data_IF_590437360161
#
_entry.id   IF_590437360161
#
_cell.length_a   1.000
_cell.length_b   1.000
_cell.length_c   1.000
_cell.angle_alpha   90.00
_cell.angle_beta   90.00
_cell.angle_gamma   90.00
#
_symmetry.space_group_name_H-M   'P 1'
#
loop_
_entity.id
_entity.type
_entity.pdbx_description
1 polymer ?
#
# COMPACT_ATOMS: atom_id res chain seq x y z
N UNK A 1 -38.07 8.01 -16.44
CA UNK A 1 -38.93 6.75 -15.51
C UNK A 1 -38.23 5.28 -16.04
N UNK A 2 -36.87 5.36 -15.74
CA UNK A 2 -36.59 4.09 -15.44
C UNK A 2 -35.48 4.06 -14.12
N UNK A 3 -35.80 3.42 -13.69
CA UNK A 3 -35.51 3.14 -12.33
C UNK A 3 -34.03 1.76 -12.81
N UNK A 4 -32.83 2.23 -12.43
CA UNK A 4 -31.67 1.31 -12.93
C UNK A 4 -31.54 1.19 -11.42
N UNK A 5 -32.16 -0.61 -11.14
CA UNK A 5 -32.14 -1.62 -10.05
C UNK A 5 -30.63 -1.40 -9.06
N UNK A 6 -31.14 -1.82 -7.81
CA UNK A 6 -30.15 -2.02 -6.72
C UNK A 6 -28.81 -2.70 -6.63
N UNK A 7 -27.91 -2.46 -6.61
CA UNK A 7 -26.53 -3.29 -6.51
C UNK A 7 -26.73 -3.75 -5.67
N UNK A 8 -26.44 -5.52 -6.01
CA UNK A 8 -26.66 -6.40 -4.90
C UNK A 8 -25.70 -6.71 -3.57
N UNK A 9 -25.89 -7.21 -2.33
CA UNK A 9 -25.88 -7.83 -1.14
C UNK A 9 -24.22 -7.61 -1.30
N UNK A 10 -24.09 -5.95 -0.86
CA UNK A 10 -22.43 -5.70 0.22
C UNK A 10 -22.58 -6.37 1.39
N UNK A 11 -23.55 -6.51 2.10
CA UNK A 11 -24.06 -6.67 3.85
C UNK A 11 -23.13 -8.17 3.75
N UNK A 12 -22.72 -9.06 3.30
CA UNK A 12 -21.29 -10.23 3.31
C UNK A 12 -20.13 -10.05 3.34
N UNK A 13 -19.97 -9.02 2.27
CA UNK A 13 -18.15 -8.54 2.77
C UNK A 13 -18.17 -7.37 3.73
N UNK A 14 -19.35 -6.54 3.59
CA UNK A 14 -19.16 -5.54 4.61
C UNK A 14 -19.35 -6.37 6.29
N UNK A 15 -19.40 -7.31 5.93
CA UNK A 15 -19.68 -8.41 7.20
C UNK A 15 -17.98 -8.78 7.79
N UNK A 16 -17.37 -9.56 6.38
CA UNK A 16 -16.38 -10.67 6.44
C UNK A 16 -15.40 -9.17 6.60
N UNK A 17 -15.46 -7.78 6.35
CA UNK A 17 -14.50 -7.35 6.78
C UNK A 17 -14.64 -6.50 8.17
N UNK A 18 -15.95 -6.49 8.73
CA UNK A 18 -16.02 -6.44 10.30
C UNK A 18 -15.12 -7.41 10.68
N UNK A 19 -15.81 -8.52 10.65
CA UNK A 19 -14.72 -9.88 11.31
C UNK A 19 -13.39 -10.16 11.45
N UNK A 20 -12.32 -9.21 9.97
CA UNK A 20 -11.16 -9.58 9.74
C UNK A 20 -10.69 -8.17 10.82
N UNK A 21 -11.42 -7.05 10.40
CA UNK A 21 -11.03 -6.17 11.30
C UNK A 21 -11.03 -6.22 13.24
N UNK A 22 -12.10 -7.04 13.24
CA UNK A 22 -12.47 -7.49 14.97
C UNK A 22 -11.14 -8.75 15.14
N UNK A 23 -11.11 -9.66 14.37
CA UNK A 23 -9.77 -10.70 14.40
C UNK A 23 -8.21 -10.01 14.48
N UNK A 24 -7.94 -8.96 14.10
CA UNK A 24 -7.11 -8.08 14.20
C UNK A 24 -6.79 -7.25 15.11
N UNK A 25 -8.10 -6.52 15.61
CA UNK A 25 -8.02 -5.63 16.71
C UNK A 25 -8.00 -6.42 18.09
N UNK A 26 -8.83 -7.62 17.99
CA UNK A 26 -8.84 -9.12 19.50
C UNK A 26 -7.76 -9.20 19.81
N UNK A 27 -6.67 -9.43 18.87
CA UNK A 27 -5.57 -10.53 18.84
C UNK A 27 -4.51 -10.37 19.82
N UNK A 28 -4.55 -11.44 20.70
CA UNK A 28 -3.18 -10.86 21.44
C UNK A 28 -2.33 -10.44 21.36
N UNK A 29 -1.44 -10.32 20.40
CA UNK A 29 0.07 -9.35 20.09
C UNK A 29 -0.24 -8.09 20.54
N UNK A 30 -1.70 -7.50 20.16
CA UNK A 30 -1.97 -6.13 19.82
C UNK A 30 -2.79 -5.82 21.59
N UNK A 31 -2.86 -6.89 22.05
CA UNK A 31 -3.88 -6.65 23.78
C UNK A 31 -1.94 -6.81 24.48
N UNK A 32 -0.96 -7.39 23.75
CA UNK A 32 -0.09 -7.41 24.92
C UNK A 32 0.86 -6.54 24.73
N UNK A 33 0.81 -5.50 23.54
CA UNK A 33 1.36 -4.38 23.66
C UNK A 33 0.80 -3.21 23.81
N UNK A 34 -0.78 -3.24 23.90
CA UNK A 34 -1.14 -2.46 25.13
C UNK A 34 -1.40 -2.29 26.31
N UNK A 35 -1.32 -3.51 26.97
CA UNK A 35 -0.76 -3.90 28.14
C UNK A 35 0.55 -3.21 28.42
N UNK A 36 1.76 -3.97 28.30
CA UNK A 36 2.83 -3.54 28.48
C UNK A 36 3.33 -1.59 28.17
N UNK A 37 2.92 -1.21 27.37
CA UNK A 37 2.47 0.03 27.15
C UNK A 37 2.04 0.74 28.73
N UNK A 38 1.05 0.51 29.41
CA UNK A 38 0.13 0.52 30.39
C UNK A 38 -0.93 1.03 30.59
N UNK A 39 -1.46 0.16 28.94
CA UNK A 39 -2.89 0.86 28.90
C UNK A 39 -3.57 -0.72 29.06
N UNK A 40 -5.00 -0.04 29.51
CA UNK A 40 -5.73 -1.41 29.79
C UNK A 40 -6.95 -0.75 28.52
N UNK A 41 -7.39 -2.77 28.71
CA UNK A 41 -8.28 -3.29 27.36
C UNK A 41 -9.71 -1.96 27.49
N UNK A 42 -10.32 -1.78 27.05
CA UNK A 42 -11.56 -0.73 27.29
C UNK A 42 -12.67 -1.60 26.81
N UNK A 43 -13.68 -2.07 28.09
CA UNK A 43 -14.92 -2.43 27.54
C UNK A 43 -15.46 -1.58 26.78
N UNK A 44 -16.61 -2.66 25.59
CA UNK A 44 -16.99 -2.31 24.97
C UNK A 44 -17.45 -2.84 23.27
N UNK A 45 -17.75 -1.85 22.34
CA UNK A 45 -17.66 -2.91 20.67
C UNK A 45 -16.57 -2.50 19.78
N UNK A 46 -16.72 -2.84 18.88
CA UNK A 46 -15.12 -2.29 17.98
C UNK A 46 -15.35 -0.90 17.38
N UNK A 47 -16.45 -0.20 17.30
CA UNK A 47 -15.98 0.98 17.56
C UNK A 47 -15.15 1.94 18.67
N UNK A 48 -15.49 1.32 20.03
CA UNK A 48 -14.97 2.03 21.22
C UNK A 48 -13.86 2.28 21.09
N UNK A 49 -13.45 0.44 20.79
CA UNK A 49 -12.11 -0.26 21.23
C UNK A 49 -10.72 0.21 20.06
N UNK A 50 -11.45 0.47 18.67
CA UNK A 50 -10.65 1.33 17.76
C UNK A 50 -10.42 2.74 18.38
N UNK A 51 -11.36 3.55 18.82
CA UNK A 51 -11.62 4.46 19.15
C UNK A 51 -10.32 4.83 20.11
N UNK A 52 -10.39 3.72 21.14
CA UNK A 52 -9.24 3.80 22.13
C UNK A 52 -7.54 3.58 21.35
N UNK A 53 -7.73 2.27 20.85
CA UNK A 53 -6.02 2.48 20.40
C UNK A 53 -6.28 3.30 19.84
N UNK A 54 -6.59 4.29 19.18
CA UNK A 54 -6.34 5.51 18.32
C UNK A 54 -5.56 5.91 18.74
N UNK A 55 -6.44 6.86 19.87
CA UNK A 55 -6.05 7.54 21.26
C UNK A 55 -4.96 7.30 22.04
N UNK A 56 -4.80 5.85 21.98
CA UNK A 56 -3.84 5.37 22.79
C UNK A 56 -2.39 5.39 22.06
N UNK A 57 -2.29 4.64 20.69
CA UNK A 57 -1.45 4.63 20.32
C UNK A 57 -0.92 5.73 19.53
N UNK A 58 -1.46 7.14 19.43
CA UNK A 58 -1.52 8.46 19.40
C UNK A 58 -0.44 8.73 20.20
N UNK A 59 -0.92 8.74 21.80
CA UNK A 59 -0.10 8.97 22.94
C UNK A 59 1.59 8.17 22.93
N UNK A 60 1.20 6.92 22.87
CA UNK A 60 2.48 6.10 23.07
C UNK A 60 3.77 5.77 22.19
N UNK A 61 3.08 6.02 20.80
CA UNK A 61 3.61 4.91 19.54
C UNK A 61 3.83 5.97 18.20
N UNK A 62 3.59 7.58 18.80
CA UNK A 62 3.81 9.03 17.65
C UNK A 62 4.87 8.95 17.65
N UNK A 63 5.83 8.82 17.43
CA UNK A 63 7.21 8.84 17.45
C UNK A 63 7.70 10.19 15.84
N UNK A 64 6.56 10.32 15.10
CA UNK A 64 6.73 11.10 14.02
C UNK A 64 6.56 12.55 14.38
N UNK A 65 5.19 12.96 15.12
CA UNK A 65 4.91 13.86 15.72
C UNK A 65 4.69 15.18 14.90
N UNK A 66 4.06 14.45 13.51
CA UNK A 66 4.13 15.41 12.45
C UNK A 66 5.17 15.01 10.65
N UNK A 67 6.37 14.50 10.91
CA UNK A 67 7.10 14.62 9.95
C UNK A 67 6.78 13.36 9.09
N UNK A 68 7.31 13.45 7.96
CA UNK A 68 7.25 12.30 6.94
C UNK A 68 7.97 11.19 7.50
N UNK A 69 7.57 9.77 7.03
CA UNK A 69 7.95 8.61 7.58
C UNK A 69 9.78 8.39 7.72
N UNK A 70 10.04 8.45 6.92
CA UNK A 70 11.47 8.41 6.79
C UNK A 70 12.02 9.22 8.32
N UNK A 71 11.82 10.03 8.58
CA UNK A 71 12.14 11.24 9.51
C UNK A 71 11.65 11.02 11.06
N UNK A 72 10.97 9.72 11.27
CA UNK A 72 10.41 9.43 12.43
C UNK A 72 11.96 9.44 13.63
N UNK A 73 11.56 9.66 14.71
CA UNK A 73 12.76 9.17 15.98
C UNK A 73 12.43 8.04 16.32
N UNK A 74 13.56 7.36 16.28
CA UNK A 74 13.61 5.72 17.05
C UNK A 74 13.64 6.30 18.81
N UNK A 75 12.19 5.71 19.24
CA UNK A 75 12.50 5.83 20.41
C UNK A 75 13.68 4.64 20.95
N UNK A 76 13.81 5.54 22.38
CA UNK A 76 14.66 4.29 23.11
C UNK A 76 13.99 3.29 24.09
N UNK A 77 14.22 2.14 23.77
CA UNK A 77 13.22 1.03 24.06
C UNK A 77 14.40 0.28 24.94
N UNK A 78 13.97 -0.67 25.66
CA UNK A 78 14.91 -1.71 26.42
C UNK A 78 14.90 -3.02 25.17
N UNK A 79 15.95 -3.85 25.82
CA UNK A 79 15.64 -4.83 24.81
C UNK A 79 14.85 -5.63 24.91
N UNK A 80 14.00 -5.75 26.01
CA UNK A 80 13.07 -6.91 26.13
C UNK A 80 11.82 -6.09 25.72
N UNK A 81 11.33 -4.86 25.72
CA UNK A 81 10.90 -4.22 24.65
C UNK A 81 10.91 -4.21 23.12
N UNK A 82 11.91 -4.40 22.51
CA UNK A 82 12.06 -4.25 21.36
C UNK A 82 12.09 -5.80 21.10
N UNK A 83 12.21 -6.86 21.64
CA UNK A 83 11.71 -7.97 21.25
C UNK A 83 10.08 -8.37 21.32
N UNK A 84 9.59 -7.77 22.40
CA UNK A 84 7.78 -8.03 22.19
C UNK A 84 7.70 -6.90 21.53
N UNK A 85 7.80 -5.77 20.58
CA UNK A 85 7.07 -5.42 19.58
C UNK A 85 7.78 -5.87 18.28
N UNK A 86 8.81 -6.46 17.82
CA UNK A 86 9.22 -6.98 16.97
C UNK A 86 8.45 -8.58 16.87
N UNK A 87 7.95 -9.30 18.14
CA UNK A 87 7.50 -10.51 17.55
C UNK A 87 5.82 -9.95 17.67
N UNK A 88 5.56 -9.17 18.55
CA UNK A 88 3.72 -8.54 17.79
C UNK A 88 3.53 -8.26 16.52
N UNK A 89 4.47 -7.56 16.03
CA UNK A 89 4.74 -7.09 14.81
C UNK A 89 4.33 -8.02 14.06
N UNK A 90 5.57 -9.33 13.79
CA UNK A 90 5.44 -10.29 12.90
C UNK A 90 4.05 -11.15 13.24
N UNK A 91 3.60 -11.11 14.54
CA UNK A 91 2.10 -12.06 14.32
C UNK A 91 0.99 -11.06 14.50
N UNK A 92 1.32 -9.41 14.15
CA UNK A 92 -0.01 -8.87 13.37
C UNK A 92 0.43 -8.82 11.46
N UNK A 93 1.62 -9.68 10.72
CA UNK A 93 1.51 -9.58 9.76
C UNK A 93 2.26 -8.26 8.78
N UNK A 94 2.93 -7.63 9.53
CA UNK A 94 3.91 -6.43 9.18
C UNK A 94 5.44 -6.74 8.76
N UNK A 95 6.04 -8.38 9.50
CA UNK A 95 7.46 -8.50 9.20
C UNK A 95 7.63 -9.56 8.14
N UNK A 96 6.80 -10.64 8.29
CA UNK A 96 6.96 -12.02 6.93
C UNK A 96 5.64 -11.59 5.76
N UNK A 97 6.52 -11.92 4.93
CA UNK A 97 5.78 -11.76 3.16
C UNK A 97 4.38 -12.97 3.76
N UNK A 98 3.40 -12.82 2.78
CA UNK A 98 2.28 -13.77 3.01
C UNK A 98 2.09 -14.06 1.18
N UNK A 99 2.12 -15.18 0.41
CA UNK A 99 2.00 -15.46 -0.60
C UNK A 99 0.80 -15.09 -1.73
N UNK A 100 0.17 -14.51 -2.34
CA UNK A 100 -1.39 -14.37 -3.00
C UNK A 100 -2.02 -15.59 -2.82
N UNK A 101 -3.18 -15.11 -1.74
CA UNK A 101 -3.84 -15.67 -1.57
C UNK A 101 -4.84 -16.31 -2.89
N UNK A 102 -5.36 -15.97 -3.75
CA UNK A 102 -5.95 -16.54 -5.14
C UNK A 102 -5.03 -17.14 -5.98
N UNK A 103 -5.03 -18.06 -6.82
CA UNK A 103 -4.40 -18.66 -8.01
C UNK A 103 -4.26 -17.95 -9.31
N UNK A 104 -5.19 -16.96 -9.45
CA UNK A 104 -5.11 -15.93 -10.35
C UNK A 104 -6.15 -14.22 -9.87
N UNK A 105 -5.91 -13.43 -10.45
CA UNK A 105 -5.85 -11.47 -10.23
C UNK A 105 -6.85 -10.99 -11.48
N UNK A 106 -7.48 -10.19 -11.59
CA UNK A 106 -7.73 -9.67 -13.08
C UNK A 106 -7.13 -8.66 -12.97
N UNK A 107 -6.41 -7.71 -12.24
CA UNK A 107 -5.32 -7.02 -12.14
C UNK A 107 -4.19 -7.21 -11.31
N UNK A 108 -2.94 -6.87 -11.11
CA UNK A 108 -2.08 -5.98 -9.76
C UNK A 108 -1.93 -5.16 -10.25
N UNK A 109 -1.55 -4.51 -8.68
CA UNK A 109 -1.31 -3.11 -8.47
C UNK A 109 -0.17 -2.84 -7.10
N UNK A 110 0.87 -2.48 -8.19
CA UNK A 110 2.13 -2.34 -7.47
C UNK A 110 2.21 -0.78 -6.82
N UNK A 111 2.43 -0.44 -5.57
CA UNK A 111 2.25 0.64 -5.05
C UNK A 111 3.16 1.68 -4.79
N UNK A 112 3.84 2.76 -5.46
CA UNK A 112 5.27 3.48 -5.13
C UNK A 112 5.26 3.76 -3.56
N UNK A 113 6.42 4.35 -3.61
CA UNK A 113 6.88 4.93 -2.42
C UNK A 113 8.00 5.91 -2.78
N UNK A 114 9.84 5.33 -1.76
CA UNK A 114 10.55 5.40 -2.00
C UNK A 114 11.37 5.30 -3.06
N UNK A 115 12.03 5.69 -3.56
CA UNK A 115 13.05 5.34 -4.65
C UNK A 115 13.28 3.60 -4.59
N UNK A 116 13.52 3.27 -3.56
CA UNK A 116 14.23 1.78 -3.40
C UNK A 116 13.09 1.02 -3.02
N UNK A 117 11.62 1.13 -2.73
CA UNK A 117 10.89 0.54 -2.50
C UNK A 117 9.94 0.36 -4.19
N UNK A 118 10.32 1.37 -4.21
CA UNK A 118 9.51 1.38 -5.88
C UNK A 118 10.21 0.40 -6.64
N UNK A 119 11.51 0.60 -7.06
CA UNK A 119 12.34 -0.86 -7.64
C UNK A 119 12.06 -2.38 -7.38
N UNK A 120 11.94 -2.26 -5.54
CA UNK A 120 12.00 -3.78 -5.09
C UNK A 120 10.38 -4.20 -5.70
N UNK A 121 9.37 -3.34 -5.56
CA UNK A 121 7.89 -3.80 -5.82
C UNK A 121 7.90 -3.90 -7.25
N UNK A 122 8.08 -3.35 -7.96
CA UNK A 122 8.51 -3.79 -9.75
C UNK A 122 8.73 -5.12 -9.88
N UNK A 123 9.97 -4.89 -9.23
CA UNK A 123 11.05 -6.55 -9.45
C UNK A 123 9.72 -7.55 -9.01
N UNK A 124 9.33 -7.37 -7.52
CA UNK A 124 8.27 -8.36 -6.76
C UNK A 124 7.25 -8.85 -7.98
N UNK A 125 6.49 -7.87 -8.54
CA UNK A 125 5.69 -7.87 -9.46
C UNK A 125 5.71 -9.19 -10.59
N UNK A 126 7.09 -8.22 -11.10
CA UNK A 126 7.84 -9.06 -12.68
C UNK A 126 8.23 -10.69 -12.02
N UNK A 127 8.43 -10.44 -10.59
CA UNK A 127 8.75 -12.31 -9.97
C UNK A 127 7.71 -12.92 -9.71
N UNK A 128 6.43 -12.38 -9.25
CA UNK A 128 5.08 -13.13 -9.27
C UNK A 128 4.52 -13.80 -10.66
N UNK A 129 4.54 -12.83 -11.53
CA UNK A 129 4.18 -13.15 -13.36
C UNK A 129 5.13 -14.01 -13.82
N UNK A 130 6.39 -14.14 -13.67
CA UNK A 130 7.46 -15.30 -13.71
C UNK A 130 7.12 -16.35 -13.44
N UNK A 131 6.98 -16.27 -11.99
CA UNK A 131 6.52 -17.75 -11.17
C UNK A 131 4.82 -18.37 -11.45
N UNK A 132 4.12 -17.50 -12.61
CA UNK A 132 3.59 -17.94 -13.16
C UNK A 132 2.22 -17.62 -12.50
N UNK A 133 1.73 -16.17 -11.94
CA UNK A 133 0.56 -16.23 -11.51
C UNK A 133 -0.43 -15.43 -12.79
N UNK A 134 -0.93 -15.82 -13.20
CA UNK A 134 -2.44 -15.32 -14.45
C UNK A 134 -2.54 -14.22 -13.70
N UNK A 135 -2.47 -12.86 -14.52
CA UNK A 135 -3.55 -11.97 -14.32
C UNK A 135 -4.04 -11.63 -15.88
N UNK A 136 -5.28 -11.46 -16.12
CA UNK A 136 -6.22 -11.15 -17.39
C UNK A 136 -6.25 -9.59 -17.72
N UNK A 137 -6.14 -8.82 -16.81
CA UNK A 137 -6.04 -7.11 -17.32
C UNK A 137 -5.05 -6.61 -17.28
N UNK A 138 -4.29 -6.36 -16.17
CA UNK A 138 -2.92 -5.20 -16.37
C UNK A 138 -2.26 -5.53 -15.03
N UNK A 139 -1.30 -5.23 -15.37
CA UNK A 139 -0.23 -4.48 -13.99
C UNK A 139 -0.06 -3.43 -14.30
N UNK A 140 -0.88 -2.43 -12.89
CA UNK A 140 -0.63 -1.22 -12.33
C UNK A 140 0.40 -0.59 -11.75
N UNK A 141 1.35 0.04 -12.06
CA UNK A 141 2.63 0.74 -11.30
C UNK A 141 1.88 1.98 -11.10
N UNK A 142 1.30 2.42 -9.80
CA UNK A 142 0.70 3.27 -9.45
C UNK A 142 1.98 4.15 -8.53
N UNK A 143 2.11 5.73 -9.07
CA UNK A 143 3.35 6.58 -8.68
C UNK A 143 2.73 8.00 -8.64
N UNK A 144 3.59 8.88 -8.39
CA UNK A 144 3.71 10.32 -8.40
C UNK A 144 4.28 11.16 -9.04
N UNK A 145 3.91 12.39 -8.82
CA UNK A 145 5.04 13.57 -8.99
C UNK A 145 6.04 14.29 -7.93
N UNK A 146 5.69 13.30 -7.11
CA UNK A 146 6.80 13.54 -6.04
C UNK A 146 8.19 13.92 -6.48
N UNK A 147 8.94 14.78 -6.35
CA UNK A 147 10.35 14.55 -6.19
C UNK A 147 11.16 13.89 -5.13
N UNK A 148 12.15 13.39 -5.87
CA UNK A 148 13.25 12.56 -4.88
C UNK A 148 13.79 13.37 -4.00
N UNK A 149 13.98 12.78 -2.94
CA UNK A 149 14.93 13.36 -1.82
C UNK A 149 17.15 13.43 -2.50
N UNK A 150 17.63 14.43 -2.07
CA UNK A 150 18.79 14.14 -2.36
C UNK A 150 19.34 12.64 -1.77
N UNK A 151 19.13 11.81 -0.57
CA UNK A 151 19.23 10.62 -0.34
C UNK A 151 18.64 9.58 -1.20
N UNK A 152 17.42 9.57 -1.40
CA UNK A 152 16.73 9.35 -3.14
C UNK A 152 17.56 8.57 -3.91
N UNK A 153 18.04 9.91 -4.93
CA UNK A 153 18.88 10.19 -5.88
C UNK A 153 20.11 9.78 -5.50
N UNK A 154 21.22 10.05 -4.67
CA UNK A 154 22.14 8.98 -3.84
C UNK A 154 21.88 7.19 -4.16
N UNK A 155 20.93 6.99 -3.50
CA UNK A 155 20.74 5.37 -3.63
C UNK A 155 20.64 4.99 -4.91
N UNK A 156 19.82 5.57 -5.80
CA UNK A 156 19.71 5.00 -7.24
C UNK A 156 21.15 5.20 -7.98
N UNK A 157 22.04 6.11 -7.55
CA UNK A 157 23.11 6.33 -8.19
C UNK A 157 24.22 5.42 -7.91
N UNK A 158 23.93 4.83 -6.53
CA UNK A 158 24.63 4.18 -5.84
C UNK A 158 24.82 2.73 -5.94
N UNK A 159 23.26 2.54 -6.47
CA UNK A 159 22.64 1.29 -7.61
C UNK A 159 23.05 0.88 -9.16
N UNK A 160 23.26 1.91 -9.42
CA UNK A 160 23.67 2.24 -10.83
C UNK A 160 22.89 2.80 -11.83
N UNK A 161 21.94 2.85 -11.04
CA UNK A 161 20.43 3.69 -11.40
C UNK A 161 20.54 5.31 -12.21
N UNK A 162 19.53 4.98 -13.41
CA UNK A 162 19.38 6.54 -13.81
C UNK A 162 18.72 7.51 -12.49
N UNK A 163 19.81 8.84 -12.94
CA UNK A 163 19.10 10.40 -11.96
C UNK A 163 17.75 10.47 -12.41
N UNK A 164 16.97 9.60 -11.94
CA UNK A 164 15.65 10.24 -11.98
C UNK A 164 14.69 11.24 -10.95
N UNK A 165 13.83 11.85 -11.18
CA UNK A 165 13.80 13.35 -10.57
C UNK A 165 12.48 13.23 -9.75
N UNK A 166 11.95 12.04 -10.20
CA UNK A 166 9.75 11.97 -10.09
C UNK A 166 9.87 9.89 -9.44
N UNK A 167 9.13 10.22 -8.39
CA UNK A 167 8.44 8.70 -7.74
C UNK A 167 8.32 7.78 -9.62
N UNK A 168 7.30 9.01 -10.33
CA UNK A 168 6.89 8.18 -11.37
C UNK A 168 8.01 7.49 -12.40
N UNK A 169 8.93 8.71 -12.40
CA UNK A 169 10.49 8.17 -13.34
C UNK A 169 10.83 6.72 -12.74
N UNK A 170 10.99 7.29 -11.32
CA UNK A 170 12.07 5.71 -10.80
C UNK A 170 11.29 4.68 -11.48
N UNK A 171 9.53 4.38 -11.35
CA UNK A 171 8.37 3.35 -11.53
C UNK A 171 8.82 3.17 -12.99
N UNK A 172 8.71 4.33 -13.71
CA UNK A 172 9.03 3.98 -15.14
C UNK A 172 10.20 2.83 -15.60
N UNK A 173 11.67 3.76 -14.89
CA UNK A 173 12.36 3.24 -15.57
C UNK A 173 12.82 1.98 -15.06
N UNK A 174 11.97 1.44 -13.57
CA UNK A 174 12.02 0.12 -12.96
C UNK A 174 11.31 -1.03 -13.67
N UNK A 175 10.08 -0.62 -14.23
CA UNK A 175 9.43 -0.91 -15.71
C UNK A 175 10.01 -1.71 -16.99
N UNK A 176 11.01 -0.38 -17.34
CA UNK A 176 11.53 -0.94 -18.60
C UNK A 176 12.84 -2.16 -18.63
N UNK A 177 13.27 -1.62 -16.88
CA UNK A 177 14.83 -2.56 -16.85
C UNK A 177 14.01 -4.14 -16.65
N UNK A 178 13.34 -4.25 -15.74
CA UNK A 178 12.52 -5.30 -15.30
C UNK A 178 11.94 -6.41 -16.45
N UNK A 179 11.29 -5.80 -16.67
CA UNK A 179 10.31 -6.28 -18.01
C UNK A 179 10.95 -6.33 -19.49
N UNK A 180 12.41 -5.63 -19.70
CA UNK A 180 13.12 -5.65 -20.67
C UNK A 180 12.58 -4.91 -21.97
N UNK A 181 11.26 -3.78 -21.82
CA UNK A 181 11.01 -3.17 -22.12
C UNK A 181 11.52 -1.62 -22.95
N UNK A 182 11.61 -1.49 -23.79
CA UNK A 182 12.49 -0.23 -24.63
C UNK A 182 11.64 1.05 -24.77
N UNK A 183 9.81 0.97 -25.18
CA UNK A 183 9.62 2.27 -24.81
C UNK A 183 8.20 1.83 -25.23
N UNK A 184 6.97 2.45 -24.07
CA UNK A 184 5.75 2.54 -24.10
C UNK A 184 4.81 2.31 -25.51
N UNK A 185 4.04 1.61 -25.35
CA UNK A 185 3.25 1.00 -26.55
C UNK A 185 1.96 2.22 -27.13
N UNK A 186 1.97 2.90 -25.43
CA UNK A 186 0.95 3.81 -25.44
C UNK A 186 1.43 5.17 -24.60
N UNK A 187 0.97 5.95 -24.74
CA UNK A 187 1.33 7.07 -23.76
C UNK A 187 0.29 8.33 -23.77
N UNK A 188 -0.19 8.70 -22.79
CA UNK A 188 -0.97 9.94 -22.45
C UNK A 188 -0.85 10.33 -21.30
N UNK A 189 -1.44 11.82 -21.10
CA UNK A 189 -1.05 12.55 -19.98
C UNK A 189 -1.41 14.09 -20.36
N UNK A 190 -1.77 15.07 -19.33
CA UNK A 190 -1.81 16.33 -19.28
C UNK A 190 -0.87 16.58 -18.55
N UNK A 191 -0.21 17.19 -19.02
CA UNK A 191 1.34 18.60 -18.11
C UNK A 191 0.57 19.71 -18.16
N UNK A 192 0.26 19.88 -16.65
CA UNK A 192 -0.44 21.24 -16.58
C UNK A 192 0.43 22.13 -16.01
N UNK A 193 1.38 22.17 -16.48
CA UNK A 193 2.89 23.38 -15.73
C UNK A 193 2.66 22.67 -13.95
N UNK A 194 1.95 21.87 -13.69
CA UNK A 194 2.19 22.01 -12.18
C UNK A 194 1.69 20.22 -11.19
N UNK A 195 2.52 19.87 -10.85
CA UNK A 195 2.79 18.42 -10.33
C UNK A 195 1.54 18.05 -10.04
N UNK A 196 0.68 18.90 -9.36
CA UNK A 196 -0.57 18.52 -8.98
C UNK A 196 -1.77 18.62 -9.88
N UNK A 197 -1.73 18.99 -11.00
CA UNK A 197 -2.71 18.94 -11.68
C UNK A 197 -2.33 18.27 -12.98
N UNK A 198 -0.82 17.98 -12.95
CA UNK A 198 -0.71 16.45 -14.22
C UNK A 198 -0.95 15.38 -13.93
N UNK A 199 -0.92 14.82 -14.88
CA UNK A 199 -1.12 13.58 -14.81
C UNK A 199 -0.53 12.69 -15.81
N UNK A 200 0.38 10.80 -15.75
CA UNK A 200 0.58 10.61 -17.18
C UNK A 200 0.34 8.77 -17.12
N UNK A 201 0.01 8.67 -18.62
CA UNK A 201 0.04 6.97 -18.47
C UNK A 201 1.51 6.32 -19.25
N UNK A 202 1.66 5.90 -18.75
CA UNK A 202 2.30 4.71 -20.03
C UNK A 202 2.42 3.38 -19.82
N UNK A 203 1.96 2.98 -21.50
CA UNK A 203 1.80 1.23 -21.26
C UNK A 203 2.54 0.44 -21.65
N UNK A 204 3.29 -0.63 -21.46
CA UNK A 204 4.03 -1.06 -22.15
C UNK A 204 3.45 -2.48 -22.48
N UNK A 205 4.05 -3.26 -23.25
CA UNK A 205 3.50 -4.90 -23.63
C UNK A 205 4.41 -5.97 -24.19
N UNK A 206 5.37 -5.91 -22.92
CA UNK A 206 6.72 -7.83 -22.76
C UNK A 206 5.35 -8.54 -23.21
N UNK A 207 5.88 -9.62 -24.19
CA UNK A 207 5.93 -10.71 -25.04
C UNK A 207 5.56 -11.73 -23.78
N UNK A 208 4.62 -12.01 -24.15
CA UNK A 208 3.73 -13.62 -22.69
C UNK A 208 3.35 -12.77 -21.64
N UNK A 209 3.60 -11.75 -21.41
CA UNK A 209 3.37 -11.06 -20.44
C UNK A 209 1.98 -10.43 -20.23
N UNK A 210 0.81 -9.77 -18.93
CA UNK A 210 0.20 -8.61 -19.24
C UNK A 210 0.54 -7.43 -19.62
N UNK A 211 -0.57 -6.43 -20.10
CA UNK A 211 -0.09 -5.26 -20.02
C UNK A 211 0.34 -4.60 -18.80
N UNK A 212 1.47 -3.56 -18.94
CA UNK A 212 2.10 -3.20 -17.51
C UNK A 212 2.01 -1.22 -17.89
N UNK A 213 1.28 -0.98 -16.67
CA UNK A 213 1.04 0.29 -17.22
C UNK A 213 1.98 1.48 -16.32
N UNK A 214 2.45 2.33 -15.67
CA UNK A 214 2.90 3.56 -15.32
C UNK A 214 2.10 4.02 -15.37
N UNK A 215 1.23 4.60 -13.92
CA UNK A 215 0.62 5.46 -14.01
C UNK A 215 0.33 6.25 -12.67
N UNK A 216 0.98 7.63 -12.92
CA UNK A 216 0.59 8.86 -11.51
C UNK A 216 -1.08 9.67 -12.16
N UNK A 217 -1.21 10.38 -11.33
CA UNK A 217 -2.89 10.49 -10.67
C UNK A 217 -2.58 12.03 -10.78
N UNK A 218 -3.31 13.05 -10.85
CA UNK A 218 -3.97 14.48 -10.59
C UNK A 218 -4.28 14.11 -8.94
N UNK A 219 -3.92 14.91 -8.52
CA UNK A 219 -4.91 15.09 -7.21
C UNK A 219 -5.98 15.64 -7.03
N UNK A 220 -7.04 15.24 -5.82
CA UNK A 220 -8.32 15.17 -5.99
C UNK A 220 -8.48 16.90 -5.42
N UNK A 221 -7.21 17.13 -4.71
CA UNK A 221 -7.19 18.31 -4.16
C UNK A 221 -6.61 19.38 -4.49
N UNK A 222 -5.87 19.76 -5.88
CA UNK A 222 -5.20 20.29 -6.62
C UNK A 222 -4.18 21.44 -5.94
N UNK A 223 -4.83 22.45 -5.83
CA UNK A 223 -4.85 23.46 -5.12
C UNK A 223 -4.39 23.79 -3.27
N UNK A 224 -4.86 22.36 -3.14
CA UNK A 224 -4.44 22.63 -1.41
C UNK A 224 -3.35 21.28 -1.08
N UNK A 225 -2.80 20.17 -2.31
CA UNK A 225 -2.08 19.41 -1.75
C UNK A 225 -1.93 18.26 -3.18
N UNK A 226 -0.95 17.76 -2.74
CA UNK A 226 -0.17 16.71 -3.74
C UNK A 226 -0.96 15.64 -3.84
N UNK A 227 -1.01 14.60 -5.17
CA UNK A 227 -2.16 14.00 -4.82
C UNK A 227 -1.06 12.59 -3.89
N UNK A 228 -2.26 11.60 -3.35
CA UNK A 228 -1.79 10.30 -2.21
C UNK A 228 -2.29 9.14 -3.06
N UNK A 229 -1.91 8.18 -2.59
CA UNK A 229 -2.15 6.76 -2.64
C UNK A 229 -3.73 6.63 -3.29
N UNK A 230 -4.60 7.17 -2.64
CA UNK A 230 -6.01 7.12 -2.81
C UNK A 230 -6.60 7.82 -4.11
N UNK A 231 -5.92 8.72 -4.38
CA UNK A 231 -6.08 9.46 -5.70
C UNK A 231 -5.49 8.71 -6.81
N UNK A 232 -4.38 7.86 -7.01
CA UNK A 232 -3.94 7.42 -7.85
C UNK A 232 -4.91 5.59 -8.16
N UNK A 233 -5.01 5.21 -6.68
CA UNK A 233 -5.86 4.08 -7.02
C UNK A 233 -7.04 4.39 -7.59
N UNK A 234 -8.49 5.40 -7.19
CA UNK A 234 -9.50 5.79 -7.81
C UNK A 234 -9.37 6.43 -9.46
N UNK A 235 -8.29 7.18 -9.99
CA UNK A 235 -8.25 7.76 -10.90
C UNK A 235 -7.93 5.96 -12.12
N UNK A 236 -6.91 5.30 -11.56
CA UNK A 236 -6.81 3.93 -11.93
C UNK A 236 -7.88 2.90 -12.24
N UNK A 237 -8.96 3.55 -10.99
CA UNK A 237 -9.89 2.17 -11.23
C UNK A 237 -10.79 2.98 -12.38
N UNK A 238 -11.00 4.08 -12.23
CA UNK A 238 -11.47 4.73 -13.23
C UNK A 238 -10.98 5.08 -14.91
N UNK A 239 -9.64 4.02 -15.35
CA UNK A 239 -9.13 4.10 -15.74
C UNK A 239 -9.10 2.60 -16.73
N UNK A 240 -9.16 1.94 -15.83
CA UNK A 240 -9.09 0.38 -16.43
C UNK A 240 -10.96 0.27 -16.14
N UNK A 241 -11.79 1.30 -15.72
CA UNK A 241 -13.03 0.47 -15.78
C UNK A 241 -13.62 -0.43 -14.52
N UNK A 242 -12.92 -0.82 -13.37
CA UNK A 242 -12.65 -1.32 -12.73
C UNK A 242 -14.07 -1.75 -11.88
N UNK A 243 -14.24 -3.80 -12.54
CA UNK A 243 -15.24 -3.87 -12.32
C UNK A 243 -16.26 -4.42 -10.67
N UNK A 244 -17.12 -4.79 -10.44
CA UNK A 244 -17.57 -5.73 -9.55
C UNK A 244 -17.03 -6.84 -10.01
N UNK A 245 -16.65 -7.86 -8.78
CA UNK A 245 -15.96 -9.04 -8.91
C UNK A 245 -14.58 -9.22 -9.00
N UNK A 246 -14.14 -8.34 -9.68
CA UNK A 246 -13.11 -7.78 -10.22
C UNK A 246 -11.85 -8.26 -8.63
N UNK A 247 -11.09 -8.94 -9.05
CA UNK A 247 -9.72 -9.75 -8.13
C UNK A 247 -8.47 -8.93 -7.93
N UNK A 248 -8.14 -8.07 -7.60
CA UNK A 248 -6.97 -6.64 -7.69
C UNK A 248 -6.34 -7.36 -6.49
N UNK A 249 -4.96 -7.70 -6.82
CA UNK A 249 -3.42 -7.89 -5.75
C UNK A 249 -3.41 -6.58 -5.78
N UNK A 250 -3.14 -6.22 -4.38
CA UNK A 250 -1.76 -4.93 -3.96
C UNK A 250 -0.76 -5.66 -4.17
N UNK A 251 0.73 -5.07 -4.21
CA UNK A 251 1.93 -5.40 -3.89
C UNK A 251 3.04 -4.16 -3.55
N UNK A 252 3.19 -4.06 -2.04
CA UNK A 252 4.07 -3.49 -1.40
C UNK A 252 4.94 -4.15 -0.41
N UNK A 253 5.36 -3.23 0.64
CA UNK A 253 6.62 -3.40 1.88
C UNK A 253 5.48 -4.29 2.70
N UNK A 254 5.81 -5.74 3.20
CA UNK A 254 5.22 -5.79 4.25
C UNK A 254 4.83 -5.31 5.76
N UNK A 255 5.81 -4.50 5.92
CA UNK A 255 5.34 -3.39 6.84
C UNK A 255 4.59 -2.71 6.79
N UNK A 256 4.03 -2.03 5.81
CA UNK A 256 2.79 -1.58 5.11
C UNK A 256 1.35 -2.21 4.79
N UNK A 257 1.62 -3.61 4.58
CA UNK A 257 0.37 -4.38 4.31
C UNK A 257 -0.70 -4.34 5.11
N UNK A 258 -0.53 -4.13 6.48
CA UNK A 258 -1.80 -4.16 7.58
C UNK A 258 -2.67 -2.98 7.15
N UNK A 259 -2.16 -1.69 7.28
CA UNK A 259 -2.80 -0.46 6.73
C UNK A 259 -3.28 -0.03 5.26
N UNK A 260 -2.40 -1.01 4.45
CA UNK A 260 -2.54 -0.44 3.30
C UNK A 260 -3.82 -1.37 2.65
N UNK A 261 -3.64 -2.20 2.95
CA UNK A 261 -5.02 -3.65 2.95
C UNK A 261 -6.45 -2.96 3.62
N UNK A 262 -6.17 -2.17 4.46
CA UNK A 262 -7.77 -1.41 4.77
C UNK A 262 -7.67 -0.11 3.78
N UNK A 263 -6.73 0.87 3.75
CA UNK A 263 -7.04 1.86 2.71
C UNK A 263 -7.21 1.26 0.99
N UNK A 264 -7.16 0.26 0.72
CA UNK A 264 -7.16 -0.12 -0.58
C UNK A 264 -9.02 -0.87 -0.36
N UNK A 265 -8.87 -1.06 0.47
CA UNK A 265 -10.65 -2.12 0.88
C UNK A 265 -11.93 -0.27 1.01
N UNK A 266 -10.99 0.43 1.65
CA UNK A 266 -12.03 1.66 1.81
C UNK A 266 -11.95 2.45 0.35
N UNK A 267 -10.84 2.29 -0.76
CA UNK A 267 -10.78 3.07 -1.52
C UNK A 267 -11.27 2.50 -2.57
N UNK A 268 -10.78 1.55 -3.21
CA UNK A 268 -10.83 -0.18 -3.80
C UNK A 268 -12.57 -0.92 -4.22
N UNK A 269 -13.13 -1.37 -2.71
CA UNK A 269 -13.31 -2.80 -2.92
C UNK A 269 -14.45 -2.07 -2.48
N UNK A 270 -14.70 -1.33 -1.25
CA UNK A 270 -15.92 -1.04 -0.74
C UNK A 270 -16.71 -0.20 -2.19
N UNK A 271 -16.66 0.77 -2.85
CA UNK A 271 -16.46 1.94 -3.68
C UNK A 271 -17.03 0.87 -5.40
N UNK A 272 -16.52 -0.06 -5.77
CA UNK A 272 -15.89 -0.50 -6.59
C UNK A 272 -16.59 -1.94 -6.65
N UNK A 273 -16.77 -2.73 -5.50
CA UNK A 273 -17.30 -3.93 -5.73
C UNK A 273 -16.17 -5.15 -6.10
N UNK A 274 -14.99 -4.65 -5.79
CA UNK A 274 -14.29 -5.78 -6.26
C UNK A 274 -13.49 -6.21 -4.88
N UNK A 275 -12.75 -7.67 -5.18
CA UNK A 275 -11.96 -8.10 -4.26
C UNK A 275 -10.47 -7.72 -3.95
N UNK A 276 -9.86 -7.68 -3.11
CA UNK A 276 -8.41 -6.76 -2.87
C UNK A 276 -7.58 -8.30 -2.01
N UNK A 277 -6.88 -8.58 -2.66
CA UNK A 277 -5.66 -9.07 -1.47
C UNK A 277 -4.67 -7.92 -1.53
N UNK A 278 -3.43 -8.35 -0.50
CA UNK A 278 -2.36 -7.44 -0.28
C UNK A 278 -1.34 -8.21 0.20
N UNK A 279 -0.20 -7.93 -0.63
CA UNK A 279 1.40 -9.19 -0.25
C UNK A 279 2.26 -7.88 0.06
N UNK A 280 3.48 -8.22 0.54
CA UNK A 280 4.20 -7.66 0.75
C UNK A 280 5.53 -8.17 0.01
N UNK A 281 5.98 -7.43 -0.59
CA UNK A 281 7.35 -8.02 -1.32
C UNK A 281 8.14 -8.89 -0.28
N UNK A 282 8.98 -10.01 -0.68
CA UNK A 282 9.93 -10.88 -0.16
C UNK A 282 11.20 -10.35 -0.59
N UNK A 283 11.60 -10.15 1.32
CA UNK A 283 12.88 -9.46 1.37
C UNK A 283 13.78 -10.70 1.15
N UNK A 284 13.43 -12.02 1.38
CA UNK A 284 14.46 -13.11 0.91
C UNK A 284 14.86 -13.60 -0.64
N UNK A 285 14.02 -12.83 -1.15
CA UNK A 285 14.87 -13.23 -2.92
C UNK A 285 15.88 -12.33 -3.45
N UNK A 286 16.56 -12.80 -3.77
CA UNK A 286 18.21 -12.38 -4.17
C UNK A 286 17.95 -11.68 -5.38
N UNK A 287 16.91 -11.87 -6.40
CA UNK A 287 16.78 -10.77 -7.63
C UNK A 287 16.44 -9.27 -7.37
N UNK A 288 16.07 -9.17 -6.08
CA UNK A 288 15.70 -8.12 -5.86
C UNK A 288 16.72 -7.22 -5.07
N UNK A 289 17.64 -8.22 -4.62
CA UNK A 289 18.81 -7.33 -3.61
C UNK A 289 19.71 -5.91 -4.55
N UNK A 290 19.01 -5.54 -5.71
CA UNK A 290 19.99 -4.53 -6.41
C UNK A 290 19.58 -3.20 -5.45
N UNK A 291 18.83 -3.18 -4.61
CA UNK A 291 18.80 -2.22 -3.08
C UNK A 291 18.68 -2.95 -1.88
N UNK A 292 19.37 -2.12 -1.23
CA UNK A 292 19.27 -2.45 0.12
C UNK A 292 17.82 -2.21 1.08
N UNK A 293 17.36 -3.36 1.01
CA UNK A 293 16.05 -3.31 2.18
C UNK A 293 16.29 -2.47 3.41
N UNK A 294 15.56 -1.12 3.24
CA UNK A 294 16.34 -0.33 5.11
C UNK A 294 15.77 -1.19 6.03
N UNK A 295 16.84 -1.58 6.81
CA UNK A 295 17.02 -2.20 8.31
C UNK A 295 15.77 -1.24 8.85
N UNK A 296 14.45 -1.77 9.76
CA UNK A 296 13.15 -1.61 10.14
C UNK A 296 13.47 -1.56 11.67
N UNK A 297 13.49 -0.94 12.22
CA UNK A 297 13.43 -0.59 13.96
C UNK A 297 12.46 -1.13 14.66
N UNK A 298 12.47 -1.29 15.94
CA UNK A 298 10.85 -1.35 16.34
C UNK A 298 9.99 -0.45 16.58
N UNK A 299 10.72 1.14 16.61
CA UNK A 299 9.55 2.15 16.45
C UNK A 299 9.44 2.42 15.37
N UNK A 300 9.45 1.86 13.67
CA UNK A 300 8.95 2.01 13.32
C UNK A 300 8.15 0.82 12.90
N UNK A 301 7.73 -0.24 13.76
CA UNK A 301 6.86 -1.44 13.28
C UNK A 301 5.67 -0.95 14.33
N UNK A 302 6.20 -0.13 15.60
CA UNK A 302 5.20 0.72 16.13
C UNK A 302 4.18 1.83 15.42
N UNK A 303 4.95 2.31 15.05
CA UNK A 303 4.53 3.19 14.15
C UNK A 303 3.28 3.10 13.11
N UNK A 304 3.93 1.65 12.39
CA UNK A 304 2.77 1.28 11.15
C UNK A 304 1.67 0.20 12.16
N UNK A 305 2.12 -0.43 13.43
CA UNK A 305 0.72 -0.63 13.65
C UNK A 305 -0.07 0.25 14.09
N UNK A 306 0.19 1.66 14.70
CA UNK A 306 -0.35 2.68 14.58
C UNK A 306 -1.18 3.00 12.90
N UNK A 307 -0.22 3.17 11.95
CA UNK A 307 -1.24 3.21 10.73
C UNK A 307 -2.47 2.38 10.66
N UNK A 308 -1.82 1.10 10.45
CA UNK A 308 -2.90 0.03 10.73
C UNK A 308 -4.23 -0.27 11.56
N UNK A 309 -4.23 0.70 13.09
CA UNK A 309 -5.26 1.09 13.26
C UNK A 309 -6.23 2.26 13.03
N UNK A 310 -5.19 3.42 12.69
CA UNK A 310 -6.05 4.52 12.15
C UNK A 310 -6.55 3.93 11.14
N UNK A 311 -5.96 2.88 10.19
CA UNK A 311 -6.71 2.98 8.36
C UNK A 311 -7.91 1.90 8.70
N UNK A 312 -8.11 0.68 9.82
CA UNK A 312 -9.14 -0.07 10.54
C UNK A 312 -10.07 0.92 10.97
N UNK A 313 -9.79 1.93 11.48
CA UNK A 313 -10.83 2.97 12.40
C UNK A 313 -11.56 3.23 11.09
N UNK A 314 -11.11 4.14 10.30
CA UNK A 314 -11.49 4.81 9.02
C UNK A 314 -12.29 4.11 8.50
N UNK A 315 -11.82 2.63 7.78
CA UNK A 315 -12.42 2.05 6.46
C UNK A 315 -13.62 1.43 7.59
N UNK A 316 -13.66 0.94 9.17
CA UNK A 316 -14.79 0.94 9.65
C UNK A 316 -15.78 1.69 9.92
N UNK A 317 -15.52 3.06 9.98
CA UNK A 317 -16.66 4.10 10.05
C UNK A 317 -17.32 4.31 8.68
N UNK A 318 -16.43 3.44 7.74
CA UNK A 318 -17.18 3.77 6.28
C UNK A 318 -17.87 2.45 5.95
N UNK A 319 -17.58 1.50 6.53
CA UNK A 319 -18.94 0.24 6.51
C UNK A 319 -20.21 0.62 6.96
N UNK A 320 -20.54 1.74 7.62
CA UNK A 320 -22.06 2.05 8.12
C UNK A 320 -22.70 2.90 7.17
N UNK A 321 -24.07 2.26 6.98
CA UNK A 321 -24.78 2.74 5.78
C UNK A 321 -25.35 4.40 6.40
N UNK A 322 -24.74 5.36 5.48
CA UNK A 322 -25.47 6.53 5.30
C UNK A 322 -27.01 6.47 5.16
#
# INVERSE_FOLDING_TARGET
>A
MHRADAAPSTGTDDERIRAEIHTWVWSTPLRGLVAHFGGTWPDGDLTDVLRFLDDFSARHWDFRGGRERPDAREPDLDPATATLVLDAAAALGLIHPVPPARSAYAHVVVLGGLAHACVRRVGYAAHLLRAGLPVSGEVAVLGSFRPLSDWERRTLAEAGLPADETEVDVLDTAVRRVFEVAAPAEQDGVDAGHPHHSWSSRTYRPDGLPPIRVLAAPSSEPDQRRAHTADTQRFWAGHVRLAPGDKVLMVTAPIYVPFQHCDALRTLAVPYGCAIDTVGVDPTLADLAVLPEQTLTPGRYLQEIRSAIRSMRALHAGLHPR
#
